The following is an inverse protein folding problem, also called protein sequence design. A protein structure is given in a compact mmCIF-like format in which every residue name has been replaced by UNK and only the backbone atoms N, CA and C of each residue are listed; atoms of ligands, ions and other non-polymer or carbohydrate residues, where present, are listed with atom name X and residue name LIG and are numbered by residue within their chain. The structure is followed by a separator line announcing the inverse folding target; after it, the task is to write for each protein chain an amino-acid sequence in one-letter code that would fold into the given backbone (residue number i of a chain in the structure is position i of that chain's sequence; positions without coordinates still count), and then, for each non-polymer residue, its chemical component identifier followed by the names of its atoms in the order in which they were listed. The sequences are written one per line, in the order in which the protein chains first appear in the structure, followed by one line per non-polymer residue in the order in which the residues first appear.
data_IF_104202671559
#
_entry.id   IF_104202671559
#
_cell.length_a   1.000
_cell.length_b   1.000
_cell.length_c   1.000
_cell.angle_alpha   90.00
_cell.angle_beta   90.00
_cell.angle_gamma   90.00
#
_symmetry.space_group_name_H-M   'P 1'
#
loop_
_entity.id
_entity.type
_entity.pdbx_description
1 polymer ?
#
# COMPACT_ATOMS: atom_id res chain seq x y z
N UNK A 1 21.80 -12.02 -3.53
CA UNK A 1 20.68 -11.58 -3.95
C UNK A 1 20.65 -9.36 -3.71
N UNK A 2 21.51 -9.61 -5.03
CA UNK A 2 22.04 -7.57 -4.35
C UNK A 2 20.52 -7.00 -3.43
N UNK A 3 20.96 -6.90 -2.48
CA UNK A 3 20.06 -5.45 -1.62
C UNK A 3 19.74 -4.75 -2.01
N UNK A 4 18.10 -4.74 -2.44
CA UNK A 4 17.23 -3.68 -2.85
C UNK A 4 17.26 -2.71 -2.02
N UNK A 5 17.42 -1.18 -2.04
CA UNK A 5 16.59 -0.09 -1.82
C UNK A 5 18.29 1.23 -1.78
N UNK A 6 17.69 1.82 -1.59
CA UNK A 6 18.52 3.94 -1.81
C UNK A 6 19.73 3.41 -0.74
N UNK A 7 19.12 3.27 0.83
CA UNK A 7 19.51 3.19 1.46
C UNK A 7 20.03 2.07 2.37
N UNK A 8 21.25 1.71 3.62
CA UNK A 8 21.33 0.90 4.56
C UNK A 8 19.80 0.80 5.07
N UNK A 9 19.09 1.22 5.66
CA UNK A 9 17.81 1.01 6.28
C UNK A 9 17.15 0.80 5.08
N UNK A 10 16.36 1.30 4.05
CA UNK A 10 15.82 0.28 3.30
C UNK A 10 15.95 -0.92 2.75
N UNK A 11 17.76 -1.00 2.67
CA UNK A 11 17.74 -2.54 1.68
C UNK A 11 18.05 -3.86 3.12
N UNK A 12 18.56 -3.37 4.28
CA UNK A 12 17.65 -4.30 5.87
C UNK A 12 16.28 -4.58 5.29
N UNK A 13 15.33 -3.33 5.51
CA UNK A 13 14.16 -3.36 5.53
C UNK A 13 13.34 -4.66 4.46
N UNK A 14 14.35 -4.26 3.28
CA UNK A 14 13.52 -5.02 2.27
C UNK A 14 13.89 -6.58 2.11
N UNK A 15 15.37 -6.57 3.10
CA UNK A 15 15.97 -7.93 3.28
C UNK A 15 14.91 -8.73 3.85
N UNK A 16 14.63 -8.09 5.21
CA UNK A 16 14.08 -9.16 6.20
C UNK A 16 12.62 -9.19 5.58
N UNK A 17 11.59 -8.10 5.07
CA UNK A 17 10.85 -8.51 4.34
C UNK A 17 10.69 -9.70 3.10
N UNK A 18 11.69 -9.34 2.43
CA UNK A 18 12.12 -10.83 2.02
C UNK A 18 12.10 -12.10 2.42
N UNK A 19 12.64 -12.10 3.35
CA UNK A 19 12.47 -13.42 4.48
C UNK A 19 11.15 -13.86 4.88
N UNK A 20 10.66 -13.18 4.70
CA UNK A 20 8.85 -13.25 5.24
C UNK A 20 8.57 -12.95 6.70
N UNK A 21 9.05 -11.74 6.82
CA UNK A 21 9.08 -11.17 8.49
C UNK A 21 7.85 -9.84 8.40
N UNK A 22 6.88 -9.87 9.48
CA UNK A 22 5.79 -9.01 9.26
C UNK A 22 6.33 -7.66 9.58
N UNK A 23 5.88 -6.69 9.07
CA UNK A 23 6.26 -4.84 9.09
C UNK A 23 6.74 -4.78 10.80
N UNK A 24 5.85 -5.32 11.97
CA UNK A 24 6.23 -4.95 13.07
C UNK A 24 7.77 -6.14 13.53
N UNK A 25 7.95 -7.06 12.94
CA UNK A 25 8.88 -7.78 13.21
C UNK A 25 10.18 -6.79 12.41
N UNK A 26 10.17 -6.95 11.24
CA UNK A 26 11.32 -5.76 10.41
C UNK A 26 11.63 -4.74 11.75
N UNK A 27 10.83 -4.27 12.10
CA UNK A 27 10.76 -2.74 12.60
C UNK A 27 11.46 -3.02 14.18
N UNK A 28 11.68 -4.05 14.22
CA UNK A 28 11.79 -4.71 15.98
C UNK A 28 13.21 -5.26 15.42
N UNK A 29 13.78 -5.81 14.49
CA UNK A 29 15.43 -5.82 14.03
C UNK A 29 15.90 -4.68 13.91
N UNK A 30 15.80 -3.90 12.90
CA UNK A 30 16.14 -2.45 12.72
C UNK A 30 15.98 -1.49 13.72
N UNK A 31 15.15 -1.42 14.79
CA UNK A 31 15.52 -0.58 16.23
C UNK A 31 16.72 -0.77 16.73
N UNK A 32 16.69 -2.63 16.59
CA UNK A 32 18.15 -3.40 17.31
C UNK A 32 19.68 -2.48 16.50
N UNK A 33 19.30 -2.68 15.05
CA UNK A 33 20.37 -2.80 14.40
C UNK A 33 20.94 -0.66 14.46
N UNK A 34 20.03 -0.31 14.82
CA UNK A 34 20.24 1.18 15.03
C UNK A 34 20.78 1.33 16.02
N UNK A 35 20.12 0.96 17.71
CA UNK A 35 20.46 1.21 18.88
C UNK A 35 22.14 0.18 19.01
N UNK A 36 22.43 -0.60 18.28
CA UNK A 36 23.58 -0.85 18.17
C UNK A 36 25.01 -0.60 17.23
N UNK A 37 24.53 0.03 16.59
CA UNK A 37 25.07 0.27 15.19
C UNK A 37 25.08 1.69 14.35
N UNK A 38 23.65 2.47 14.83
CA UNK A 38 23.42 3.07 13.82
C UNK A 38 23.68 3.35 12.40
N UNK A 39 23.34 1.41 11.79
CA UNK A 39 23.58 1.28 10.46
C UNK A 39 24.87 1.00 9.88
N UNK A 40 26.16 0.82 10.56
CA UNK A 40 26.81 1.07 10.33
C UNK A 40 27.49 -0.08 10.19
N UNK A 41 27.90 -0.95 9.07
CA UNK A 41 28.40 -2.76 9.59
C UNK A 41 29.51 -2.51 9.80
N UNK A 42 30.66 -1.76 9.51
CA UNK A 42 32.00 -1.33 10.31
C UNK A 42 32.03 -0.66 11.65
N UNK A 43 31.09 -0.92 12.36
CA UNK A 43 31.11 -0.05 13.61
C UNK A 43 31.64 -0.88 14.98
N UNK A 44 32.96 -0.25 15.21
CA UNK A 44 33.94 -0.83 16.24
C UNK A 44 33.14 -0.50 17.20
N UNK A 45 33.21 -0.88 18.80
CA UNK A 45 32.87 -0.24 19.36
C UNK A 45 34.30 0.66 20.26
N UNK A 46 33.82 1.77 20.67
CA UNK A 46 34.37 3.00 20.78
C UNK A 46 35.54 2.54 21.97
N UNK A 47 35.23 1.94 22.71
CA UNK A 47 36.80 1.65 24.10
C UNK A 47 37.72 0.61 23.15
N UNK A 48 37.42 0.46 22.17
CA UNK A 48 38.89 -0.67 21.29
C UNK A 48 39.18 1.05 20.24
N UNK A 49 38.77 1.75 19.57
CA UNK A 49 39.18 2.90 19.13
C UNK A 49 40.49 3.62 19.86
N UNK A 50 39.58 4.09 21.15
CA UNK A 50 40.34 4.52 22.12
C UNK A 50 41.63 4.35 22.85
N UNK A 51 42.08 2.82 23.06
CA UNK A 51 43.01 1.87 23.08
C UNK A 51 43.68 0.88 22.06
N UNK A 52 43.42 1.52 20.92
CA UNK A 52 44.19 0.47 20.28
C UNK A 52 44.95 0.91 18.88
N UNK A 53 43.77 2.41 19.21
CA UNK A 53 44.42 3.50 17.98
C UNK A 53 43.92 2.99 16.41
N UNK A 54 42.94 1.97 16.03
CA UNK A 54 42.05 1.88 15.26
C UNK A 54 40.80 2.58 15.19
N UNK A 55 40.27 2.90 13.68
CA UNK A 55 39.05 2.84 13.73
C UNK A 55 37.92 1.92 12.72
N UNK A 56 36.86 2.40 12.77
CA UNK A 56 36.29 1.54 12.08
C UNK A 56 36.29 0.60 10.65
N UNK A 57 37.22 1.53 9.79
CA UNK A 57 37.69 1.60 8.33
C UNK A 57 39.10 0.54 9.24
N UNK A 58 39.91 1.31 9.70
CA UNK A 58 41.00 0.60 9.77
C UNK A 58 41.22 -0.77 9.93
N UNK A 59 40.47 -0.79 11.34
CA UNK A 59 39.93 -2.31 11.93
C UNK A 59 39.34 -3.15 11.09
N UNK A 60 38.17 -2.74 10.37
CA UNK A 60 37.94 -4.15 9.44
C UNK A 60 38.87 -4.64 8.11
N UNK A 61 39.71 -3.31 7.99
CA UNK A 61 40.94 -3.88 6.90
C UNK A 61 41.70 -4.88 7.27
N UNK A 62 42.46 -4.72 8.83
CA UNK A 62 43.15 -5.36 9.49
C UNK A 62 42.48 -6.68 9.43
N UNK A 63 41.46 -6.79 9.72
CA UNK A 63 40.68 -7.79 10.19
C UNK A 63 40.65 -8.76 8.82
N UNK A 64 40.22 -8.14 7.70
CA UNK A 64 39.90 -9.02 6.32
C UNK A 64 41.01 -9.30 5.77
N UNK A 65 42.46 -8.47 5.89
CA UNK A 65 43.83 -8.87 5.63
C UNK A 65 44.59 -10.02 6.36
N UNK A 66 43.80 -9.98 7.49
CA UNK A 66 44.49 -10.81 8.80
C UNK A 66 45.75 -9.78 9.61
N UNK A 67 45.97 -9.27 9.44
CA UNK A 67 46.67 -8.57 10.23
C UNK A 67 46.32 -8.16 11.58
N UNK A 68 45.13 -8.13 11.73
CA UNK A 68 44.31 -8.30 12.84
C UNK A 68 43.99 -9.44 13.43
N UNK A 69 44.52 -10.46 14.06
CA UNK A 69 44.87 -12.08 14.41
C UNK A 69 43.53 -12.13 15.43
N UNK A 70 43.31 -11.20 16.25
CA UNK A 70 42.74 -11.13 17.51
C UNK A 70 40.84 -11.06 17.67
N UNK A 71 40.50 -11.10 16.40
CA UNK A 71 39.15 -10.32 16.55
C UNK A 71 38.38 -11.38 17.31
N UNK A 72 38.38 -12.58 17.29
CA UNK A 72 37.56 -13.45 18.07
C UNK A 72 37.61 -13.33 19.39
N UNK A 73 38.82 -12.82 19.74
CA UNK A 73 39.08 -12.84 21.55
C UNK A 73 39.14 -11.18 22.17
N UNK A 74 39.16 -9.98 21.40
CA UNK A 74 39.54 -8.70 21.83
C UNK A 74 38.61 -8.33 22.25
N UNK A 75 37.10 -9.08 22.93
CA UNK A 75 35.77 -8.62 23.61
C UNK A 75 35.17 -7.54 22.92
N UNK A 76 35.58 -6.70 21.51
CA UNK A 76 35.16 -5.65 21.25
C UNK A 76 33.29 -6.14 20.33
N UNK A 77 33.03 -5.24 20.52
CA UNK A 77 31.72 -5.11 19.64
C UNK A 77 32.16 -4.76 18.76
N UNK A 78 31.46 -5.28 17.58
CA UNK A 78 31.32 -5.32 15.72
C UNK A 78 30.20 -4.87 14.81
N UNK A 79 29.78 -4.09 14.02
CA UNK A 79 28.91 -4.56 12.81
C UNK A 79 27.66 -4.39 13.82
N UNK A 80 26.29 -4.55 12.67
CA UNK A 80 25.25 -4.33 12.90
C UNK A 80 24.50 -4.44 14.18
N UNK A 81 24.83 -5.88 14.79
CA UNK A 81 24.43 -6.17 15.91
C UNK A 81 25.47 -6.32 17.18
N UNK A 82 26.28 -5.27 16.89
CA UNK A 82 27.77 -5.82 18.29
C UNK A 82 28.15 -6.75 18.38
N UNK A 83 28.57 -8.01 17.20
CA UNK A 83 28.66 -8.84 17.94
C UNK A 83 29.92 -9.09 19.04
N UNK A 84 29.58 -9.12 20.08
CA UNK A 84 31.01 -8.89 21.05
C UNK A 84 31.51 -10.86 21.74
N UNK A 85 30.09 -11.64 21.72
CA UNK A 85 30.97 -12.64 22.25
C UNK A 85 31.86 -13.94 21.57
N UNK A 86 33.10 -14.14 21.67
CA UNK A 86 33.91 -14.85 21.06
C UNK A 86 33.61 -15.90 19.90
N UNK A 87 32.20 -17.02 20.61
CA UNK A 87 31.93 -17.64 19.68
C UNK A 87 30.89 -17.25 18.68
N UNK A 88 30.41 -16.41 18.61
CA UNK A 88 29.44 -15.28 17.40
C UNK A 88 30.24 -14.50 17.02
N UNK A 89 31.77 -14.13 17.35
CA UNK A 89 32.61 -13.46 16.81
C UNK A 89 33.29 -14.44 15.37
N UNK A 90 33.62 -15.73 16.44
CA UNK A 90 34.43 -16.70 15.42
C UNK A 90 32.95 -17.02 14.37
N UNK A 91 31.88 -17.69 14.72
CA UNK A 91 31.01 -17.52 13.39
C UNK A 91 30.77 -16.16 12.62
N UNK A 92 30.87 -15.08 12.65
CA UNK A 92 30.87 -14.14 12.14
C UNK A 92 31.87 -14.28 10.70
N UNK A 93 33.17 -14.14 11.38
CA UNK A 93 34.38 -14.45 10.82
C UNK A 93 34.39 -15.78 9.65
N UNK A 94 33.99 -16.89 10.05
CA UNK A 94 33.88 -18.30 9.49
C UNK A 94 32.65 -17.78 8.33
N UNK A 95 31.73 -17.19 8.39
CA UNK A 95 30.49 -16.92 7.70
C UNK A 95 31.24 -15.86 6.57
N UNK A 96 31.97 -15.17 6.48
CA UNK A 96 32.22 -14.03 5.97
C UNK A 96 33.38 -14.87 4.83
N UNK A 97 34.05 -15.38 5.55
CA UNK A 97 35.13 -15.84 4.97
C UNK A 97 34.72 -17.39 3.86
N UNK A 98 33.52 -17.89 4.25
CA UNK A 98 32.58 -18.96 3.61
C UNK A 98 31.92 -17.73 2.66
N UNK A 99 31.74 -16.73 2.33
CA UNK A 99 31.34 -16.04 1.48
C UNK A 99 32.12 -14.95 0.54
N UNK A 100 33.45 -15.21 0.38
CA UNK A 100 34.02 -14.52 0.28
C UNK A 100 34.18 -13.17 0.08
N UNK A 101 33.67 -12.24 1.26
CA UNK A 101 33.15 -11.13 1.44
C UNK A 101 33.87 -10.37 2.65
N UNK A 102 34.47 -9.19 2.70
CA UNK A 102 34.64 -8.45 3.85
C UNK A 102 33.79 -8.66 5.29
N UNK A 103 34.23 -8.54 6.31
CA UNK A 103 33.78 -9.09 7.71
C UNK A 103 32.74 -7.87 7.64
N UNK A 104 32.92 -6.53 7.32
CA UNK A 104 32.61 -5.17 6.83
C UNK A 104 31.48 -5.25 6.09
N UNK A 105 30.74 -6.30 5.22
CA UNK A 105 30.13 -6.27 4.01
C UNK A 105 28.62 -6.47 4.74
N UNK A 106 27.61 -5.22 3.87
CA UNK A 106 26.38 -5.15 4.67
C UNK A 106 25.55 -6.38 4.52
N UNK A 107 25.31 -6.71 2.94
CA UNK A 107 24.81 -8.13 2.52
C UNK A 107 25.38 -9.45 3.48
N UNK A 108 26.72 -9.89 3.93
CA UNK A 108 27.27 -10.26 4.37
C UNK A 108 26.25 -10.53 5.88
N UNK A 109 26.40 -9.20 6.67
CA UNK A 109 26.24 -9.63 7.86
C UNK A 109 24.46 -9.90 7.94
N UNK A 110 23.59 -8.95 7.36
CA UNK A 110 22.08 -9.00 7.15
C UNK A 110 21.82 -10.37 6.80
N UNK A 111 22.97 -11.27 6.29
CA UNK A 111 22.67 -13.09 6.14
C UNK A 111 23.06 -13.69 7.45
N UNK A 112 24.26 -13.01 7.89
CA UNK A 112 24.41 -14.07 9.00
C UNK A 112 23.41 -13.57 10.27
N UNK A 113 23.23 -12.52 10.53
CA UNK A 113 21.77 -12.39 11.38
C UNK A 113 21.08 -13.15 11.37
N UNK A 114 20.42 -12.81 9.77
CA UNK A 114 19.28 -14.47 9.19
C UNK A 114 19.75 -15.75 9.90
N UNK A 115 21.53 -16.23 9.36
CA UNK A 115 21.37 -17.17 10.08
C UNK A 115 21.71 -17.86 11.54
N UNK A 116 22.01 -16.72 12.31
CA UNK A 116 21.22 -16.79 13.62
C UNK A 116 20.03 -16.93 14.29
N UNK A 117 18.86 -16.10 13.61
CA UNK A 117 17.94 -16.37 14.03
C UNK A 117 16.78 -17.67 13.56
N UNK A 118 17.44 -17.74 12.67
CA UNK A 118 17.29 -19.56 12.04
C UNK A 118 17.87 -20.34 12.28
N UNK A 119 18.73 -20.52 12.86
CA UNK A 119 19.35 -21.62 13.83
C UNK A 119 19.68 -21.13 15.35
N UNK A 120 20.50 -21.05 16.11
CA UNK A 120 20.68 -20.84 17.51
C UNK A 120 19.07 -20.15 18.01
N UNK A 121 18.94 -19.13 17.49
CA UNK A 121 17.57 -18.23 17.91
C UNK A 121 16.43 -18.81 17.71
N UNK A 122 16.14 -19.60 17.11
CA UNK A 122 14.53 -20.29 16.12
C UNK A 122 13.70 -19.50 17.35
N UNK A 123 13.84 -20.04 18.54
CA UNK A 123 12.98 -19.54 19.52
C UNK A 123 12.36 -17.71 19.40
N UNK A 124 13.34 -16.56 19.50
CA UNK A 124 13.12 -15.45 19.19
C UNK A 124 12.69 -15.24 17.98
N UNK A 125 13.41 -16.11 16.80
CA UNK A 125 12.27 -15.75 16.00
C UNK A 125 10.88 -16.08 15.29
N UNK A 126 10.69 -17.27 16.57
CA UNK A 126 9.10 -17.83 16.17
C UNK A 126 8.35 -16.63 17.37
N UNK A 127 8.70 -15.63 18.38
CA UNK A 127 7.63 -14.91 18.78
C UNK A 127 7.97 -13.38 18.12
N UNK A 128 9.17 -13.15 17.24
CA UNK A 128 9.06 -12.56 16.58
C UNK A 128 8.59 -12.18 15.69
N UNK A 129 8.01 -13.43 14.69
CA UNK A 129 7.36 -13.85 13.78
C UNK A 129 5.41 -13.34 14.46
N UNK A 130 5.32 -13.39 15.58
CA UNK A 130 3.97 -13.77 16.27
C UNK A 130 3.59 -12.11 16.63
N UNK A 131 4.61 -11.03 16.63
CA UNK A 131 4.57 -9.74 17.62
C UNK A 131 3.66 -9.37 17.13
N UNK A 132 2.36 -8.26 17.25
CA UNK A 132 1.89 -7.78 17.65
C UNK A 132 1.74 -6.38 16.82
N UNK A 133 2.62 -5.75 18.00
CA UNK A 133 3.27 -4.70 17.87
C UNK A 133 4.97 -4.00 17.86
N UNK A 134 4.88 -3.15 17.19
CA UNK A 134 6.48 -2.81 17.16
C UNK A 134 7.32 -2.56 18.35
N UNK A 135 6.14 -2.42 19.47
CA UNK A 135 6.92 -2.28 20.90
C UNK A 135 7.74 -3.99 21.21
N UNK A 136 6.75 -4.76 21.15
CA UNK A 136 6.74 -6.30 20.89
C UNK A 136 7.67 -6.92 20.45
N UNK A 137 8.00 -6.11 19.58
CA UNK A 137 8.89 -6.96 18.19
C UNK A 137 10.23 -6.35 18.76
N UNK A 138 10.15 -5.03 19.31
CA UNK A 138 11.56 -4.53 19.74
C UNK A 138 12.21 -5.13 20.93
N UNK A 139 11.01 -5.80 22.34
CA UNK A 139 11.20 -5.98 23.07
C UNK A 139 11.97 -7.81 23.50
N UNK A 140 11.25 -8.34 22.24
CA UNK A 140 11.54 -10.12 21.29
C UNK A 140 13.10 -9.61 21.11
N UNK A 141 13.35 -8.89 20.28
CA UNK A 141 15.40 -8.69 19.94
C UNK A 141 15.74 -8.48 21.34
N UNK A 142 15.53 -7.14 21.81
CA UNK A 142 16.47 -7.16 22.92
C UNK A 142 16.73 -7.67 23.75
N UNK A 143 15.82 -8.24 24.24
CA UNK A 143 15.64 -9.32 25.69
C UNK A 143 16.09 -10.91 25.18
N UNK A 144 15.60 -11.46 23.93
CA UNK A 144 15.91 -12.63 23.03
C UNK A 144 17.61 -12.52 22.21
N UNK A 145 17.46 -11.79 21.32
CA UNK A 145 18.72 -12.10 20.76
C UNK A 145 20.18 -10.99 21.20
N UNK A 146 19.70 -9.69 22.02
CA UNK A 146 20.89 -8.66 21.75
C UNK A 146 21.30 -9.05 23.32
N UNK A 147 20.46 -9.40 24.56
CA UNK A 147 20.82 -9.24 25.36
C UNK A 147 21.91 -8.55 26.14
N UNK A 148 21.70 -7.25 25.81
CA UNK A 148 22.70 -5.92 26.35
C UNK A 148 22.78 -5.84 27.90
N UNK A 149 23.01 -5.40 29.15
CA UNK A 149 23.33 -5.55 30.74
C UNK A 149 22.28 -4.88 30.83
N UNK A 150 22.10 -3.31 29.96
CA UNK A 150 20.62 -2.99 30.20
C UNK A 150 19.62 -3.40 29.76
N UNK A 151 18.35 -3.68 30.21
CA UNK A 151 16.62 -4.22 29.53
C UNK A 151 15.79 -3.36 30.21
N UNK A 152 16.31 -2.78 31.05
CA UNK A 152 14.94 -1.63 31.87
C UNK A 152 14.21 -1.25 31.37
N UNK A 153 13.14 -0.44 31.65
CA UNK A 153 11.91 0.31 30.70
C UNK A 153 12.16 0.82 30.03
N UNK A 154 13.26 1.90 30.04
CA UNK A 154 13.59 3.50 29.61
C UNK A 154 14.09 2.52 28.24
N UNK A 155 15.01 1.93 28.05
CA UNK A 155 15.84 1.25 27.01
C UNK A 155 14.50 0.19 25.93
N UNK A 156 13.84 -0.14 26.61
CA UNK A 156 12.83 -1.14 26.04
C UNK A 156 11.96 0.14 25.32
N UNK A 157 11.18 1.41 26.18
CA UNK A 157 10.85 2.95 25.79
C UNK A 157 11.37 3.24 24.55
N UNK A 158 12.69 3.53 24.33
CA UNK A 158 13.20 3.97 23.34
C UNK A 158 13.79 2.99 22.78
N UNK A 159 13.96 1.84 22.33
CA UNK A 159 14.09 0.74 21.30
C UNK A 159 12.55 0.81 20.42
N UNK A 160 11.43 0.99 21.25
CA UNK A 160 10.49 0.93 20.93
C UNK A 160 9.93 1.97 20.31
N UNK A 161 10.32 3.38 20.69
CA UNK A 161 9.95 4.32 19.73
C UNK A 161 10.69 4.45 18.30
N UNK A 162 12.14 3.73 18.40
CA UNK A 162 13.05 3.22 17.21
C UNK A 162 11.97 2.54 16.08
N UNK A 163 11.75 1.43 16.67
CA UNK A 163 10.65 0.21 15.88
C UNK A 163 9.46 1.24 15.49
N UNK A 164 9.40 2.10 16.08
CA UNK A 164 7.62 2.71 15.59
C UNK A 164 8.32 4.08 14.82
N UNK A 165 9.13 4.58 14.45
CA UNK A 165 9.31 4.87 13.37
C UNK A 165 10.19 4.22 11.87
N UNK A 166 10.27 3.37 12.56
CA UNK A 166 10.78 2.50 11.07
C UNK A 166 9.62 2.13 10.39
N UNK A 167 8.92 1.46 11.06
CA UNK A 167 7.39 1.35 10.60
C UNK A 167 6.45 2.31 10.18
N UNK A 168 6.82 3.17 10.91
CA UNK A 168 5.86 4.68 10.09
C UNK A 168 6.92 4.85 8.68
N UNK A 169 8.34 5.01 8.63
CA UNK A 169 8.99 5.23 7.73
C UNK A 169 8.61 4.47 6.17
N UNK A 170 8.33 2.97 6.92
CA UNK A 170 8.38 1.49 5.24
C UNK A 170 7.38 1.11 5.17
N UNK A 171 6.41 0.61 6.67
CA UNK A 171 4.95 0.24 6.33
C UNK A 171 3.98 1.04 6.29
N UNK A 172 3.74 2.60 6.69
CA UNK A 172 2.53 3.37 6.48
C UNK A 172 2.91 4.22 5.04
N UNK A 173 4.45 4.47 4.82
CA UNK A 173 4.19 4.87 2.99
C UNK A 173 4.63 4.33 2.45
N UNK A 174 4.61 2.98 2.69
CA UNK A 174 4.21 1.80 1.64
C UNK A 174 2.66 1.90 1.34
N UNK A 175 2.13 1.79 2.56
CA UNK A 175 0.10 1.97 2.41
C UNK A 175 -0.47 2.82 2.00
N UNK A 176 0.55 4.25 2.52
CA UNK A 176 0.30 5.38 1.78
C UNK A 176 0.34 5.36 0.49
N UNK A 177 1.31 4.97 -0.18
CA UNK A 177 1.62 4.72 -1.48
C UNK A 177 1.23 3.82 -2.58
N UNK A 178 0.49 2.56 -1.68
CA UNK A 178 -0.66 1.93 -2.34
C UNK A 178 -2.20 2.72 -2.09
N UNK A 179 -2.28 3.70 -0.65
CA UNK A 179 -3.78 4.16 -1.14
C UNK A 179 -3.35 5.67 -2.10
N UNK A 180 -2.52 5.91 -2.57
CA UNK A 180 -2.66 6.86 -3.39
C UNK A 180 -3.02 6.10 -4.63
N UNK A 181 -2.53 4.71 -4.67
CA UNK A 181 -3.31 3.68 -5.81
C UNK A 181 -4.56 4.54 -6.32
N UNK A 182 -5.00 4.68 -7.39
CA UNK A 182 -6.35 5.31 -8.31
C UNK A 182 -6.55 4.27 -9.03
N UNK A 183 -7.81 3.60 -8.68
CA UNK A 183 -8.33 2.89 -9.76
C UNK A 183 -9.70 3.28 -10.44
N UNK A 184 -10.04 3.01 -11.75
CA UNK A 184 -11.27 3.41 -12.14
C UNK A 184 -12.13 2.12 -12.28
N UNK A 185 -13.54 2.05 -12.49
CA UNK A 185 -14.07 1.22 -13.12
C UNK A 185 -15.75 0.86 -12.96
N UNK A 186 -16.19 0.44 -14.07
CA UNK A 186 -17.70 0.25 -13.68
C UNK A 186 -18.36 -0.56 -12.86
N UNK A 187 -19.24 -0.31 -11.56
CA UNK A 187 -19.17 -1.16 -10.27
C UNK A 187 -20.56 -1.51 -10.08
N UNK A 188 -21.71 -0.61 -10.34
CA UNK A 188 -23.13 -1.19 -9.96
C UNK A 188 -24.32 0.02 -10.66
N UNK A 189 -25.57 -0.19 -10.74
CA UNK A 189 -26.34 0.60 -11.49
C UNK A 189 -26.59 1.87 -9.74
N UNK A 190 -27.45 2.60 -10.00
CA UNK A 190 -27.95 3.60 -9.47
C UNK A 190 -29.05 3.20 -7.54
N UNK A 191 -29.43 1.81 -8.20
CA UNK A 191 -30.33 0.73 -7.27
C UNK A 191 -29.49 0.27 -6.44
N UNK A 192 -28.21 0.13 -6.82
CA UNK A 192 -26.83 -0.74 -5.86
C UNK A 192 -27.17 -2.18 -6.60
N UNK A 193 -27.77 -2.37 -8.07
CA UNK A 193 -28.05 -3.41 -8.48
C UNK A 193 -27.25 -3.72 -9.63
N UNK A 194 -27.01 -4.93 -10.30
CA UNK A 194 -26.22 -4.81 -11.87
C UNK A 194 -26.83 -4.91 -13.31
N UNK A 195 -28.34 -4.19 -12.91
CA UNK A 195 -28.95 -4.43 -14.27
C UNK A 195 -30.10 -4.14 -13.73
N UNK A 196 -30.78 -3.26 -14.98
CA UNK A 196 -32.13 -2.54 -14.67
C UNK A 196 -32.21 -0.79 -14.45
N UNK A 197 -31.28 -0.43 -14.16
CA UNK A 197 -30.48 0.74 -13.99
C UNK A 197 -31.01 1.75 -15.34
N UNK A 198 -30.92 3.35 -15.12
CA UNK A 198 -30.74 3.97 -16.16
C UNK A 198 -29.80 4.63 -16.88
N UNK A 199 -29.79 4.42 -18.15
CA UNK A 199 -28.66 5.30 -19.23
C UNK A 199 -28.01 6.35 -19.13
N UNK A 200 -26.60 6.24 -18.26
CA UNK A 200 -25.96 7.11 -17.65
C UNK A 200 -25.71 7.14 -16.36
N UNK A 201 -24.47 7.56 -15.77
CA UNK A 201 -24.46 8.01 -14.61
C UNK A 201 -25.35 8.05 -13.16
N UNK A 202 -26.24 8.17 -12.80
CA UNK A 202 -27.28 9.07 -12.18
C UNK A 202 -27.08 8.88 -10.71
N UNK A 203 -26.02 8.48 -10.17
CA UNK A 203 -25.26 8.65 -8.64
C UNK A 203 -23.92 9.45 -8.76
N UNK A 204 -23.06 9.50 -9.35
CA UNK A 204 -21.37 9.97 -9.40
C UNK A 204 -20.67 8.77 -9.74
N UNK A 205 -21.03 7.34 -9.15
CA UNK A 205 -20.36 6.13 -8.40
C UNK A 205 -20.78 5.18 -9.65
N UNK A 206 -21.22 5.13 -10.61
CA UNK A 206 -21.54 3.94 -11.57
C UNK A 206 -20.70 3.61 -11.97
N UNK A 207 -20.09 4.40 -12.61
CA UNK A 207 -18.68 4.54 -13.42
C UNK A 207 -17.38 5.66 -13.21
N UNK A 208 -16.64 5.41 -12.25
CA UNK A 208 -15.82 5.98 -11.28
C UNK A 208 -14.48 5.41 -10.94
N UNK A 209 -13.75 6.55 -10.15
CA UNK A 209 -12.30 6.30 -9.29
C UNK A 209 -12.39 6.11 -8.06
N UNK A 210 -12.22 5.09 -7.55
CA UNK A 210 -11.32 4.95 -6.24
C UNK A 210 -10.33 4.44 -5.81
N UNK A 211 -9.93 4.08 -4.44
CA UNK A 211 -8.50 3.74 -3.92
C UNK A 211 -8.09 2.14 -4.36
N UNK A 212 -7.02 1.84 -4.86
CA UNK A 212 -7.04 0.52 -4.50
C UNK A 212 -7.50 -0.09 -3.15
N UNK A 213 -7.45 -1.52 -3.84
CA UNK A 213 -8.20 -2.43 -2.72
C UNK A 213 -7.26 -3.74 -3.25
N UNK A 214 -7.69 -4.46 -1.93
CA UNK A 214 -7.21 -6.05 -2.14
C UNK A 214 -8.67 -6.72 -2.05
N UNK A 215 -9.00 -7.78 -3.45
CA UNK A 215 -10.06 -8.12 -3.45
C UNK A 215 -9.70 -9.24 -2.74
N UNK A 216 -11.17 -10.22 -2.25
CA UNK A 216 -11.11 -11.28 -1.35
C UNK A 216 -10.52 -12.75 -2.47
N UNK A 217 -11.35 -12.70 -3.96
CA UNK A 217 -10.63 -13.32 -4.88
C UNK A 217 -9.34 -13.43 -5.56
N UNK A 218 -8.75 -12.04 -4.79
CA UNK A 218 -6.84 -11.30 -5.18
C UNK A 218 -6.97 -10.89 -6.84
N UNK A 219 -6.11 -10.31 -7.10
CA UNK A 219 -6.28 -10.28 -8.87
C UNK A 219 -5.07 -10.66 -9.55
N UNK A 220 -5.15 -10.70 -10.74
CA UNK A 220 -3.95 -10.66 -11.47
C UNK A 220 -3.96 -9.57 -12.48
N UNK A 221 -2.49 -9.09 -12.34
CA UNK A 221 -2.04 -7.22 -13.13
C UNK A 221 -1.51 -8.26 -14.60
N UNK A 222 -2.01 -7.24 -15.46
CA UNK A 222 -1.96 -7.08 -16.44
C UNK A 222 -1.04 -5.99 -17.25
N UNK A 223 0.22 -5.88 -17.64
CA UNK A 223 0.99 -4.39 -17.85
C UNK A 223 1.26 -4.55 -19.09
N UNK A 224 0.94 -3.55 -19.97
CA UNK A 224 0.84 -3.28 -21.49
C UNK A 224 2.60 -2.84 -21.52
N UNK A 225 3.09 -3.84 -23.15
CA UNK A 225 4.55 -3.67 -22.97
C UNK A 225 4.61 -2.59 -23.79
N UNK A 226 3.73 -1.57 -23.96
CA UNK A 226 4.34 -0.40 -24.51
C UNK A 226 3.82 0.97 -23.49
N UNK A 227 4.83 1.22 -22.89
CA UNK A 227 4.55 2.78 -21.67
C UNK A 227 3.28 3.71 -22.40
N UNK A 228 3.41 4.00 -23.94
CA UNK A 228 2.72 5.11 -24.70
C UNK A 228 1.52 4.44 -24.11
N UNK A 229 0.61 3.13 -24.76
CA UNK A 229 -0.41 2.45 -24.17
C UNK A 229 -0.83 2.27 -23.18
N UNK A 230 0.07 2.48 -22.19
CA UNK A 230 -0.38 2.46 -20.91
C UNK A 230 -1.02 3.58 -20.35
N UNK A 231 0.08 4.57 -20.06
CA UNK A 231 -0.84 6.04 -20.62
C UNK A 231 -1.96 6.37 -20.86
N UNK A 232 -2.30 5.69 -22.09
CA UNK A 232 -3.52 6.42 -23.01
C UNK A 232 -4.76 5.46 -22.41
N UNK A 233 -4.18 4.14 -21.65
CA UNK A 233 -5.57 3.56 -21.41
C UNK A 233 -6.04 3.92 -19.79
N UNK A 234 -5.13 4.16 -18.76
CA UNK A 234 -5.22 5.08 -17.84
C UNK A 234 -5.95 6.38 -18.09
N UNK A 235 -5.74 6.96 -18.81
CA UNK A 235 -6.47 7.91 -19.10
C UNK A 235 -7.92 7.90 -20.05
N UNK A 236 -7.78 6.81 -21.03
CA UNK A 236 -9.53 6.32 -21.74
C UNK A 236 -10.09 6.16 -20.00
N UNK A 237 -9.74 5.37 -19.37
CA UNK A 237 -10.67 5.21 -18.04
C UNK A 237 -10.73 6.23 -16.86
N UNK A 238 -10.05 6.88 -16.76
CA UNK A 238 -10.46 8.24 -15.80
C UNK A 238 -11.39 8.94 -16.81
N UNK A 239 -11.24 9.63 -17.74
CA UNK A 239 -12.12 10.13 -18.98
C UNK A 239 -13.36 9.52 -18.66
N UNK A 240 -13.66 8.27 -19.12
CA UNK A 240 -14.91 7.45 -18.84
C UNK A 240 -15.40 7.40 -17.11
N UNK A 241 -14.54 7.58 -16.12
CA UNK A 241 -14.52 8.03 -14.76
C UNK A 241 -15.43 9.44 -14.67
N UNK A 242 -14.96 10.22 -15.18
CA UNK A 242 -15.46 11.61 -14.91
C UNK A 242 -16.91 12.04 -16.29
N UNK A 243 -16.95 11.10 -17.41
CA UNK A 243 -18.45 11.49 -18.11
C UNK A 243 -19.63 10.30 -17.17
N UNK A 244 -20.38 11.37 -16.76
CA UNK A 244 -21.76 10.96 -16.58
C UNK A 244 -22.97 10.65 -17.75
N UNK A 245 -22.02 10.36 -18.79
CA UNK A 245 -22.99 9.89 -19.86
C UNK A 245 -23.21 8.55 -19.68
N UNK A 246 -21.80 7.88 -19.17
CA UNK A 246 -21.18 6.37 -19.09
C UNK A 246 -22.02 5.96 -18.02
N UNK A 247 -22.97 5.11 -17.99
CA UNK A 247 -23.88 4.74 -16.72
C UNK A 247 -23.42 2.69 -16.70
N UNK A 248 -23.52 2.30 -15.78
CA UNK A 248 -23.23 1.13 -15.77
C UNK A 248 -24.68 0.07 -15.62
N UNK A 249 -24.64 -1.08 -16.53
CA UNK A 249 -25.74 -2.38 -16.63
C UNK A 249 -24.80 -3.54 -17.22
N UNK A 250 -25.01 -4.93 -16.71
CA UNK A 250 -24.54 -5.93 -17.57
C UNK A 250 -25.50 -6.30 -18.75
N UNK A 251 -26.86 -5.87 -18.62
CA UNK A 251 -27.46 -6.05 -19.67
C UNK A 251 -27.08 -5.60 -20.59
N UNK A 252 -26.04 -4.66 -20.78
CA UNK A 252 -26.11 -3.43 -21.91
C UNK A 252 -24.62 -3.33 -22.05
N UNK A 253 -24.05 -3.25 -23.38
CA UNK A 253 -22.71 -3.31 -23.74
C UNK A 253 -22.54 -2.70 -24.73
N UNK A 254 -22.49 -1.18 -24.69
CA UNK A 254 -22.53 -0.19 -25.97
C UNK A 254 -21.20 1.06 -25.96
N UNK A 255 -20.44 0.50 -25.21
CA UNK A 255 -19.10 1.28 -24.63
C UNK A 255 -18.82 1.60 -26.51
N UNK A 256 -18.31 0.25 -27.26
CA UNK A 256 -17.32 0.14 -28.49
C UNK A 256 -18.33 0.93 -29.54
N UNK A 257 -19.75 1.00 -29.34
CA UNK A 257 -20.87 1.81 -30.62
C UNK A 257 -20.10 3.35 -30.17
N UNK A 258 -20.59 3.60 -28.66
CA UNK A 258 -19.80 5.22 -28.50
C UNK A 258 -18.57 5.55 -29.19
N UNK A 259 -17.59 4.72 -28.45
CA UNK A 259 -16.15 4.80 -28.89
C UNK A 259 -16.29 5.03 -30.69
N UNK A 260 -16.48 4.09 -31.36
CA UNK A 260 -16.67 4.23 -33.09
C UNK A 260 -17.83 5.54 -33.58
N UNK A 261 -18.51 5.98 -32.54
CA UNK A 261 -19.27 7.32 -33.18
C UNK A 261 -18.93 8.58 -32.57
N UNK A 262 -18.32 8.41 -31.02
CA UNK A 262 -17.75 9.97 -30.41
C UNK A 262 -16.22 9.80 -30.35
N UNK A 263 -15.79 8.46 -31.02
CA UNK A 263 -13.94 8.17 -31.35
C UNK A 263 -13.10 8.38 -29.68
N UNK A 264 -13.57 8.74 -28.39
CA UNK A 264 -13.18 8.76 -27.43
C UNK A 264 -14.32 8.86 -26.38
N UNK A 265 -13.55 8.63 -24.86
CA UNK A 265 -14.51 7.95 -23.73
C UNK A 265 -15.01 9.50 -23.44
N UNK A 266 -13.82 10.60 -23.48
CA UNK A 266 -14.49 12.21 -23.03
C UNK A 266 -15.18 12.56 -23.89
N UNK A 267 -15.40 12.30 -25.16
CA UNK A 267 -16.43 12.90 -26.04
C UNK A 267 -17.53 12.10 -26.35
N UNK A 268 -18.29 11.11 -25.54
CA UNK A 268 -19.00 11.02 -25.53
C UNK A 268 -20.61 11.27 -25.32
N UNK A 269 -21.17 11.64 -25.86
CA UNK A 269 -22.00 12.69 -25.53
C UNK A 269 -23.43 12.52 -25.21
N UNK A 270 -23.99 10.86 -25.27
CA UNK A 270 -25.41 10.63 -25.17
C UNK A 270 -25.04 9.63 -24.13
N UNK A 271 -26.28 9.54 -23.39
CA UNK A 271 -26.16 8.24 -21.99
C UNK A 271 -25.88 6.79 -22.99
N UNK A 272 -25.11 6.43 -21.73
CA UNK A 272 -24.79 5.01 -22.70
C UNK A 272 -24.69 3.78 -21.22
N UNK A 273 -24.63 2.67 -21.55
CA UNK A 273 -24.42 1.64 -20.45
C UNK A 273 -23.29 0.67 -20.96
N UNK A 274 -22.40 0.09 -19.66
CA UNK A 274 -21.55 -0.78 -19.93
C UNK A 274 -21.44 -1.63 -18.77
N UNK A 275 -20.59 -2.78 -18.76
CA UNK A 275 -20.30 -3.48 -17.40
C UNK A 275 -18.53 -3.27 -17.48
N UNK A 276 -18.10 -3.80 -16.11
CA UNK A 276 -16.76 -3.73 -15.90
C UNK A 276 -15.55 -4.25 -17.14
N UNK A 277 -16.29 -5.33 -17.64
CA UNK A 277 -15.41 -5.57 -18.68
C UNK A 277 -15.43 -5.16 -20.17
N UNK A 278 -16.78 -4.66 -20.29
CA UNK A 278 -17.00 -3.90 -22.06
C UNK A 278 -16.04 -2.52 -21.64
N UNK A 279 -16.64 -2.02 -20.57
CA UNK A 279 -15.39 -0.61 -20.15
C UNK A 279 -14.14 -0.88 -20.36
N UNK A 280 -13.20 -1.98 -19.58
CA UNK A 280 -12.28 -2.33 -19.77
C UNK A 280 -11.53 -2.86 -21.44
N UNK A 281 -12.49 -3.48 -22.50
CA UNK A 281 -12.04 -3.51 -23.85
C UNK A 281 -12.57 -2.10 -24.57
N UNK A 282 -13.50 -1.12 -24.07
CA UNK A 282 -13.61 0.00 -25.15
C UNK A 282 -12.36 0.74 -24.31
N UNK A 283 -11.74 1.13 -23.20
CA UNK A 283 -10.78 2.02 -22.64
C UNK A 283 -9.41 1.43 -23.27
N UNK A 284 -9.08 -0.08 -23.88
CA UNK A 284 -7.92 -0.70 -24.79
C UNK A 284 -8.37 -0.57 -26.06
N UNK A 285 -9.25 -0.37 -26.46
CA UNK A 285 -9.44 0.03 -28.04
C UNK A 285 -8.71 1.17 -28.33
N UNK A 286 -9.72 2.72 -27.23
CA UNK A 286 -9.44 3.71 -27.42
C UNK A 286 -8.20 4.15 -27.44
N UNK A 287 -7.11 3.14 -26.70
CA UNK A 287 -5.74 3.24 -26.27
C UNK A 287 -5.21 2.97 -27.48
N UNK A 288 -5.28 2.02 -28.44
CA UNK A 288 -4.31 1.03 -28.92
C UNK A 288 -4.79 1.29 -30.33
N UNK A 289 -5.93 1.49 -30.74
CA UNK A 289 -7.13 1.48 -31.87
C UNK A 289 -7.29 -0.29 -31.85
N UNK A 290 -7.13 -1.09 -31.43
CA UNK A 290 -7.12 -2.58 -31.55
C UNK A 290 -8.30 -3.28 -30.63
N UNK A 291 -9.11 -3.57 -31.65
CA UNK A 291 -10.11 -4.36 -30.74
C UNK A 291 -10.07 -5.90 -30.27
N UNK A 292 -9.52 -6.39 -29.16
CA UNK A 292 -9.28 -7.48 -28.70
C UNK A 292 -10.33 -8.57 -28.22
N UNK A 293 -10.76 -7.96 -28.73
CA UNK A 293 -12.55 -9.00 -28.96
C UNK A 293 -12.86 -8.70 -27.81
N UNK A 294 -14.85 -9.66 -27.54
CA UNK A 294 -15.72 -9.26 -26.27
C UNK A 294 -15.12 -10.50 -25.45
N UNK A 295 -15.25 -9.96 -24.25
CA UNK A 295 -15.13 -10.85 -23.32
C UNK A 295 -15.38 -10.28 -21.76
N UNK A 296 -15.54 -11.05 -20.87
CA UNK A 296 -16.12 -11.37 -19.53
C UNK A 296 -14.95 -11.33 -18.77
N UNK A 297 -14.87 -11.25 -17.08
CA UNK A 297 -14.00 -11.06 -16.59
C UNK A 297 -13.30 -12.50 -15.97
N UNK A 298 -13.98 -13.92 -16.62
CA UNK A 298 -13.17 -15.05 -16.47
C UNK A 298 -13.07 -15.21 -17.80
N UNK A 299 -12.90 -14.49 -18.37
CA UNK A 299 -12.21 -15.12 -20.07
C UNK A 299 -11.14 -14.06 -20.33
N UNK A 300 -11.26 -12.80 -19.76
CA UNK A 300 -10.59 -11.86 -19.75
C UNK A 300 -9.06 -12.01 -19.86
N UNK A 301 -8.56 -12.92 -19.27
CA UNK A 301 -6.93 -13.53 -18.70
C UNK A 301 -6.40 -13.56 -20.12
N UNK A 302 -7.42 -14.75 -20.65
CA UNK A 302 -7.11 -15.43 -21.46
C UNK A 302 -7.40 -14.89 -23.05
N UNK A 303 -7.94 -13.21 -23.21
CA UNK A 303 -8.08 -12.50 -24.41
C UNK A 303 -6.66 -11.63 -24.50
N UNK A 304 -6.61 -11.47 -23.46
CA UNK A 304 -5.30 -10.01 -23.37
C UNK A 304 -4.24 -10.96 -23.81
N UNK A 305 -4.10 -12.04 -22.75
CA UNK A 305 -2.83 -12.98 -23.68
C UNK A 305 -2.60 -13.20 -24.78
N UNK A 306 -3.93 -13.38 -25.17
CA UNK A 306 -3.48 -13.43 -26.76
C UNK A 306 -3.30 -12.39 -27.86
N UNK A 307 -3.66 -11.10 -27.06
CA UNK A 307 -3.78 -10.03 -27.88
C UNK A 307 -2.18 -9.63 -28.33
N UNK A 308 -1.28 -9.84 -27.70
CA UNK A 308 0.11 -9.50 -27.87
C UNK A 308 0.10 -8.14 -27.59
N UNK A 309 -0.35 -7.67 -26.80
CA UNK A 309 -0.37 -6.55 -25.92
C UNK A 309 0.53 -5.94 -24.81
N UNK A 310 0.01 -7.31 -24.10
CA UNK A 310 0.81 -7.23 -22.62
C UNK A 310 1.68 -8.03 -22.19
N UNK A 311 2.44 -7.88 -21.17
CA UNK A 311 3.29 -8.97 -20.63
C UNK A 311 2.29 -10.07 -19.81
N UNK A 312 3.58 -10.91 -19.29
CA UNK A 312 2.70 -12.64 -19.13
C UNK A 312 1.90 -12.07 -17.84
N UNK A 313 0.61 -12.52 -17.18
CA UNK A 313 -0.26 -12.13 -15.95
C UNK A 313 0.67 -12.50 -14.73
N UNK A 314 0.85 -11.26 -14.06
CA UNK A 314 1.17 -11.40 -12.70
C UNK A 314 0.45 -12.09 -11.32
N UNK A 315 0.34 -12.71 -10.70
CA UNK A 315 -0.38 -12.50 -9.46
C UNK A 315 -0.07 -11.42 -8.68
N UNK A 316 -0.71 -10.15 -7.84
CA UNK A 316 -0.55 -9.02 -7.39
C UNK A 316 -0.71 -9.54 -6.06
N UNK A 317 0.65 -9.10 -5.80
CA UNK A 317 1.45 -9.10 -4.17
C UNK A 317 1.15 -8.40 -3.35
N UNK A 318 1.63 -8.10 -1.91
CA UNK A 318 2.29 -6.68 -1.06
C UNK A 318 3.63 -6.29 -1.84
N UNK A 319 4.24 -7.08 -2.82
CA UNK A 319 5.60 -6.78 -3.21
C UNK A 319 5.37 -6.16 -4.94
N UNK A 320 4.29 -6.20 -5.07
CA UNK A 320 3.81 -5.91 -6.93
C UNK A 320 3.65 -4.06 -6.74
N UNK A 321 4.97 -3.86 -7.70
CA UNK A 321 4.24 -2.42 -7.97
C UNK A 321 3.39 -1.76 -9.04
N UNK A 322 2.19 -1.29 -8.52
CA UNK A 322 1.75 -1.19 -9.77
C UNK A 322 1.87 0.56 -10.49
N UNK A 323 1.20 0.56 -11.41
CA UNK A 323 1.35 1.32 -12.32
C UNK A 323 0.43 2.21 -13.16
N UNK A 324 0.22 3.23 -13.54
CA UNK A 324 -0.77 3.58 -14.29
C UNK A 324 -0.88 3.18 -15.62
N UNK A 325 -2.19 2.38 -16.12
CA UNK A 325 -2.25 1.46 -17.22
C UNK A 325 -2.27 -0.03 -16.86
N UNK A 326 -1.79 -0.39 -15.53
CA UNK A 326 -2.20 -1.60 -15.29
C UNK A 326 -3.72 -2.15 -15.18
N UNK A 327 -3.72 -3.22 -15.58
CA UNK A 327 -5.37 -3.50 -15.53
C UNK A 327 -5.11 -4.81 -14.57
N UNK A 328 -6.14 -4.59 -13.87
CA UNK A 328 -6.50 -6.07 -12.44
C UNK A 328 -7.66 -6.48 -12.62
N UNK A 329 -7.50 -7.86 -13.14
CA UNK A 329 -8.92 -8.94 -13.14
C UNK A 329 -8.82 -9.87 -12.07
N UNK A 330 -9.66 -10.24 -11.20
CA UNK A 330 -9.99 -11.09 -10.06
C UNK A 330 -9.79 -12.28 -10.86
N UNK A 331 -8.96 -13.18 -9.94
CA UNK A 331 -8.08 -14.29 -10.12
C UNK A 331 -9.42 -15.34 -10.62
N UNK A 332 -10.69 -15.25 -10.19
CA UNK A 332 -12.01 -15.72 -10.98
C UNK A 332 -13.37 -14.34 -11.01
N UNK A 333 -14.12 -15.31 -11.77
CA UNK A 333 -15.44 -14.29 -12.50
C UNK A 333 -16.06 -13.73 -11.07
N UNK A 334 -15.69 -12.35 -11.35
CA UNK A 334 -15.69 -10.87 -10.29
C UNK A 334 -15.39 -9.77 -10.90
N UNK A 335 -14.44 -8.85 -10.99
CA UNK A 335 -14.30 -7.32 -11.43
C UNK A 335 -13.37 -7.64 -12.29
N UNK A 336 -13.09 -6.39 -12.84
CA UNK A 336 -11.91 -5.66 -13.29
C UNK A 336 -11.71 -4.33 -13.46
N UNK A 337 -10.49 -3.81 -13.45
CA UNK A 337 -10.46 -2.51 -12.83
C UNK A 337 -9.09 -2.25 -13.38
N UNK A 338 -9.02 -0.82 -13.59
CA UNK A 338 -7.57 -0.07 -14.71
C UNK A 338 -6.58 0.94 -13.36
N UNK A 339 -5.63 0.87 -13.44
CA UNK A 339 -5.13 1.67 -12.36
C UNK A 339 -4.71 2.92 -12.98
N UNK A 340 -5.33 3.85 -12.98
CA UNK A 340 -5.36 5.15 -13.31
C UNK A 340 -4.56 6.64 -12.80
N UNK A 341 -4.46 6.17 -11.49
CA UNK A 341 -2.75 7.16 -11.04
C UNK A 341 -2.23 6.02 -9.44
N UNK A 342 -1.02 6.81 -9.35
CA UNK A 342 -0.50 5.85 -8.33
C UNK A 342 0.37 7.80 -7.87
N UNK A 343 0.01 8.22 -7.60
CA UNK A 343 0.27 9.71 -6.86
C UNK A 343 -1.10 10.42 -6.11
N UNK A 344 -2.06 10.01 -6.81
CA UNK A 344 -3.57 10.89 -6.83
C UNK A 344 -3.77 11.81 -7.63
N UNK A 345 -2.71 11.97 -8.63
CA UNK A 345 -3.04 12.79 -10.05
C UNK A 345 -4.09 12.34 -10.80
N UNK A 346 -4.82 13.24 -11.72
CA UNK A 346 -4.84 13.23 -13.19
C UNK A 346 -3.93 12.55 -14.19
N UNK A 347 -4.24 11.82 -14.89
CA UNK A 347 -3.24 11.15 -16.04
C UNK A 347 -3.05 12.31 -16.63
N UNK A 348 -1.58 11.95 -17.23
CA UNK A 348 -1.04 13.18 -17.74
C UNK A 348 -1.97 13.28 -19.14
N UNK A 349 -2.58 14.70 -19.68
CA UNK A 349 -3.19 14.92 -20.95
C UNK A 349 -5.04 14.73 -20.55
N UNK A 350 -5.34 14.15 -19.43
CA UNK A 350 -6.66 14.87 -19.02
C UNK A 350 -6.69 16.01 -18.93
N UNK A 351 -8.10 16.71 -19.10
CA UNK A 351 -8.38 18.13 -18.75
C UNK A 351 -9.24 18.19 -17.34
N UNK A 352 -9.49 16.89 -16.93
CA UNK A 352 -10.68 17.30 -16.22
C UNK A 352 -10.54 16.74 -14.89
N UNK A 353 -9.97 17.28 -13.75
CA UNK A 353 -9.47 16.88 -12.70
C UNK A 353 -10.61 16.32 -11.14
N UNK A 354 -12.24 16.43 -12.11
CA UNK A 354 -12.91 16.46 -11.11
C UNK A 354 -14.63 15.83 -11.97
N UNK A 355 -14.79 15.02 -11.28
CA UNK A 355 -16.05 14.39 -12.42
C UNK A 355 -17.00 15.52 -12.13
N UNK A 356 -17.96 15.72 -13.12
CA UNK A 356 -18.97 16.88 -13.14
C UNK A 356 -20.09 16.52 -12.21
N UNK A 357 -20.56 17.40 -11.19
CA UNK A 357 -22.09 16.99 -10.02
C UNK A 357 -23.00 16.64 -11.61
N UNK A 358 -23.98 15.58 -10.74
CA UNK A 358 -24.88 14.64 -11.94
C UNK A 358 -26.05 15.79 -11.88
N UNK A 359 -26.21 15.98 -12.98
CA UNK A 359 -27.86 17.05 -12.94
C UNK A 359 -28.75 16.66 -12.77
N UNK A 360 -29.37 16.91 -11.93
CA UNK A 360 -30.89 15.80 -11.25
C UNK A 360 -30.85 15.71 -9.84
N UNK A 361 -29.57 15.65 -8.66
CA UNK A 361 -29.64 14.85 -7.78
C UNK A 361 -29.57 15.96 -6.33
N UNK A 362 -30.45 17.20 -6.46
CA UNK A 362 -30.91 17.87 -5.48
C UNK A 362 -31.15 16.76 -4.17
N UNK A 363 -30.92 15.17 -4.04
CA UNK A 363 -31.36 14.67 -3.01
C UNK A 363 -31.27 15.35 -1.71
N UNK A 364 -32.36 15.94 -1.43
CA UNK A 364 -32.69 16.42 0.08
C UNK A 364 -32.00 15.68 1.20
N UNK A 365 -31.02 16.37 1.83
CA UNK A 365 -30.09 15.50 2.91
C UNK A 365 -31.59 15.17 3.69
N UNK A 366 -31.44 14.09 4.35
CA UNK A 366 -32.51 13.25 5.12
C UNK A 366 -32.69 14.19 6.66
N UNK A 367 -33.45 14.21 7.44
CA UNK A 367 -33.59 14.50 9.03
C UNK A 367 -32.78 12.95 10.18
N UNK A 368 -31.97 13.95 10.57
CA UNK A 368 -31.03 12.86 11.16
C UNK A 368 -32.32 12.73 12.50
N UNK A 369 -32.76 11.14 12.70
CA UNK A 369 -33.33 10.82 13.90
C UNK A 369 -33.19 10.68 15.50
N UNK A 370 -32.14 10.91 15.74
CA UNK A 370 -31.24 10.83 17.21
C UNK A 370 -30.52 12.10 17.30
N UNK A 371 -30.52 12.31 18.45
CA UNK A 371 -29.32 13.73 18.96
C UNK A 371 -28.62 12.99 20.51
N UNK A 372 -27.66 12.97 20.35
CA UNK A 372 -26.54 12.73 21.57
C UNK A 372 -25.23 13.69 21.86
N UNK A 373 -25.28 14.32 22.55
CA UNK A 373 -24.26 15.63 22.95
C UNK A 373 -22.93 15.25 22.86
N UNK A 374 -22.99 14.20 23.51
CA UNK A 374 -21.47 12.90 23.76
C UNK A 374 -20.41 13.34 22.57
N UNK A 375 -21.43 13.32 21.35
CA UNK A 375 -20.80 12.93 20.01
C UNK A 375 -20.37 14.09 19.55
N UNK A 376 -21.11 15.47 20.00
CA UNK A 376 -21.11 16.39 19.25
C UNK A 376 -19.45 16.74 19.30
N UNK A 377 -18.53 17.33 18.01
CA UNK A 377 -17.12 18.03 18.33
C UNK A 377 -16.82 17.74 16.99
N UNK A 378 -15.69 18.24 16.73
CA UNK A 378 -14.66 18.40 15.36
C UNK A 378 -14.47 16.30 15.91
N UNK A 379 -13.76 15.80 14.25
CA UNK A 379 -13.60 14.49 13.71
C UNK A 379 -12.65 14.66 12.59
N UNK A 380 -11.90 13.85 12.66
CA UNK A 380 -11.38 13.39 10.98
C UNK A 380 -11.70 12.08 11.03
N UNK A 381 -11.78 11.98 9.58
CA UNK A 381 -12.05 10.66 8.68
C UNK A 381 -10.43 10.09 8.79
N UNK A 382 -10.96 8.57 9.16
CA UNK A 382 -9.62 7.56 9.82
C UNK A 382 -9.52 7.20 8.25
N UNK A 383 -10.12 7.22 6.83
CA UNK A 383 -10.48 6.75 5.54
C UNK A 383 -10.81 7.60 4.89
N UNK A 384 -10.79 7.11 3.33
CA UNK A 384 -12.18 8.51 2.59
C UNK A 384 -13.29 7.69 2.38
N UNK A 385 -14.01 8.66 3.22
CA UNK A 385 -15.27 8.43 3.41
C UNK A 385 -16.35 9.37 2.50
N UNK A 386 -17.31 8.56 2.38
CA UNK A 386 -18.34 9.33 1.42
C UNK A 386 -19.64 9.96 2.50
N UNK A 387 -19.37 11.15 2.47
CA UNK A 387 -20.74 12.01 2.85
C UNK A 387 -22.10 11.69 1.99
N UNK A 388 -23.10 11.69 2.61
CA UNK A 388 -24.23 11.10 1.99
C UNK A 388 -25.34 11.44 2.59
N UNK A 389 -26.59 11.52 1.72
CA UNK A 389 -27.80 12.38 2.25
C UNK A 389 -28.70 11.53 2.91
N UNK A 390 -28.39 10.24 3.33
CA UNK A 390 -28.81 9.71 4.34
C UNK A 390 -28.01 8.84 4.97
N UNK A 391 -28.41 7.96 6.43
CA UNK A 391 -28.21 7.16 6.85
C UNK A 391 -27.52 5.53 6.39
N UNK A 392 -26.98 5.04 5.72
CA UNK A 392 -26.42 3.40 5.11
C UNK A 392 -25.67 3.90 4.05
N UNK A 393 -24.70 3.20 3.50
CA UNK A 393 -24.32 2.64 2.33
C UNK A 393 -25.16 2.89 1.05
N UNK A 394 -26.35 2.34 0.66
CA UNK A 394 -27.16 2.72 0.13
C UNK A 394 -27.85 3.96 -0.51
N UNK A 395 -27.65 4.82 0.12
CA UNK A 395 -28.19 6.10 0.02
C UNK A 395 -26.51 7.16 -0.83
N UNK A 396 -27.46 8.08 -1.76
CA UNK A 396 -26.82 9.35 -2.55
C UNK A 396 -25.84 9.07 -2.03
N UNK A 397 -24.32 9.44 -2.60
CA UNK A 397 -23.18 9.89 -2.22
C UNK A 397 -23.36 11.38 -2.36
N UNK A 398 -23.20 12.33 -1.66
CA UNK A 398 -22.81 14.12 -1.97
C UNK A 398 -21.52 14.05 -2.49
N UNK A 399 -20.38 13.55 -1.36
CA UNK A 399 -19.34 13.91 -1.63
C UNK A 399 -18.10 13.30 -1.24
N UNK A 400 -17.09 12.89 -1.74
CA UNK A 400 -15.84 12.16 -1.01
C UNK A 400 -14.91 12.82 0.01
N UNK A 401 -14.87 12.48 1.12
CA UNK A 401 -14.24 13.18 2.28
C UNK A 401 -12.93 12.46 1.97
N UNK A 402 -11.89 12.50 1.60
CA UNK A 402 -10.08 12.11 1.42
C UNK A 402 -10.02 11.70 3.30
N UNK A 403 -9.37 10.60 3.45
CA UNK A 403 -8.88 10.73 4.72
C UNK A 403 -8.21 12.04 5.55
N UNK A 404 -7.99 11.41 6.71
CA UNK A 404 -7.74 13.00 7.15
C UNK A 404 -8.46 14.29 7.09
N UNK A 405 -9.29 14.02 6.26
CA UNK A 405 -10.49 15.26 6.10
C UNK A 405 -11.02 15.85 7.80
N UNK A 406 -10.96 17.15 8.21
CA UNK A 406 -11.83 17.77 9.13
C UNK A 406 -13.33 17.90 8.96
N UNK A 407 -14.34 17.07 9.63
CA UNK A 407 -15.64 17.16 9.72
C UNK A 407 -16.10 17.83 11.19
N UNK A 408 -17.04 18.86 10.78
CA UNK A 408 -18.10 18.92 11.95
C UNK A 408 -19.01 18.44 12.61
N UNK A 409 -19.69 17.57 13.64
CA UNK A 409 -20.58 16.73 13.96
C UNK A 409 -21.41 17.57 14.78
N UNK A 410 -22.54 17.77 14.96
CA UNK A 410 -23.63 18.57 15.78
C UNK A 410 -24.10 17.83 16.85
N UNK A 411 -23.85 16.66 16.72
CA UNK A 411 -24.59 15.90 17.48
C UNK A 411 -25.74 14.81 17.33
N UNK A 412 -26.08 15.24 16.14
CA UNK A 412 -27.05 14.32 15.34
C UNK A 412 -27.12 13.07 14.62
N UNK A 413 -27.63 11.97 14.83
CA UNK A 413 -26.99 10.72 13.99
C UNK A 413 -28.11 10.04 13.75
N UNK A 414 -28.37 9.07 12.98
CA UNK A 414 -29.15 7.90 13.00
C UNK A 414 -28.46 6.28 12.63
N UNK A 415 -28.72 5.51 13.28
CA UNK A 415 -28.40 4.54 13.37
C UNK A 415 -28.92 3.34 12.58
N UNK A 416 -28.19 2.78 11.40
CA UNK A 416 -28.62 2.12 10.10
C UNK A 416 -27.25 0.59 10.02
N UNK A 417 -28.61 -0.48 10.51
CA UNK A 417 -27.32 -1.67 11.21
C UNK A 417 -26.79 -1.85 12.15
N UNK A 418 -27.16 -1.30 12.80
CA UNK A 418 -26.25 -1.62 13.98
C UNK A 418 -24.51 -0.29 13.95
N UNK A 419 -25.11 0.41 13.30
CA UNK A 419 -24.13 0.98 13.30
C UNK A 419 -24.30 2.39 13.22
N UNK A 420 -23.86 3.82 14.26
CA UNK A 420 -24.58 5.03 13.94
C UNK A 420 -23.71 6.00 12.77
N UNK A 421 -24.81 6.55 12.24
CA UNK A 421 -24.35 7.42 11.12
C UNK A 421 -24.51 8.63 12.05
N UNK A 422 -23.44 9.58 11.60
CA UNK A 422 -23.18 11.08 12.26
C UNK A 422 -23.49 11.47 11.68
N UNK A 423 -24.48 12.80 11.70
CA UNK A 423 -24.73 14.04 10.96
C UNK A 423 -23.56 15.15 11.25
N UNK A 424 -23.00 15.58 9.58
CA UNK A 424 -21.58 16.05 9.73
C UNK A 424 -21.81 17.00 8.52
N UNK A 425 -21.24 18.06 9.17
CA UNK A 425 -20.46 19.38 7.82
C UNK A 425 -19.23 19.34 8.03
N UNK A 426 -19.32 19.29 6.28
CA UNK A 426 -17.66 19.18 5.96
C UNK A 426 -17.66 20.70 4.68
N UNK A 427 -16.72 21.57 4.76
CA UNK A 427 -16.77 22.73 3.96
C UNK A 427 -18.55 23.09 3.93
N UNK A 428 -18.77 23.26 2.65
CA UNK A 428 -20.31 24.27 2.51
C UNK A 428 -21.54 22.77 2.73
N UNK A 429 -20.72 21.51 2.71
CA UNK A 429 -21.82 20.58 2.83
C UNK A 429 -22.03 19.74 3.74
N UNK A 430 -23.50 19.28 4.09
CA UNK A 430 -24.32 18.45 4.90
C UNK A 430 -24.26 17.19 4.51
N UNK A 431 -24.64 15.84 5.43
CA UNK A 431 -24.74 14.99 5.50
C UNK A 431 -24.20 13.96 6.58
N UNK A 432 -24.57 12.52 6.09
CA UNK A 432 -24.27 11.65 7.02
C UNK A 432 -23.27 10.77 6.65
N UNK A 433 -22.30 10.66 7.62
CA UNK A 433 -21.10 9.63 7.78
C UNK A 433 -21.30 8.73 8.71
N UNK A 434 -20.75 7.15 8.07
CA UNK A 434 -20.91 6.59 9.34
C UNK A 434 -19.64 6.83 10.09
N UNK A 435 -19.85 6.05 11.46
CA UNK A 435 -18.93 7.04 13.19
C UNK A 435 -18.06 6.08 12.49
N UNK A 436 -17.81 4.87 12.44
CA UNK A 436 -16.91 3.64 12.46
C UNK A 436 -15.58 4.52 11.80
N UNK A 437 -15.48 5.19 10.71
CA UNK A 437 -14.54 5.55 10.29
C UNK A 437 -13.81 7.52 10.60
N UNK A 438 -14.46 7.67 11.66
CA UNK A 438 -14.53 9.16 12.36
C UNK A 438 -13.83 8.71 13.67
N UNK A 439 -12.27 9.47 14.01
CA UNK A 439 -12.16 9.92 15.40
C UNK A 439 -11.82 11.24 15.74
N UNK A 440 -12.70 11.01 16.74
CA UNK A 440 -13.00 12.52 17.33
C UNK A 440 -11.42 13.54 17.54
N UNK A 441 -11.41 14.32 17.01
CA UNK A 441 -9.95 15.22 16.93
C UNK A 441 -9.61 15.67 17.96
#
# INVERSE_FOLDING_TARGET
MALKGTTAQERAWNFFCAKGLSHYAVSGVMASIRAESGFNPRNLQNSCEKKSGYTDETYTAAVDNGSYGNFVRDSYGYGYAQWTYWSRKQNLLNFAKKKNKSIGDEEMQLEFLWEELTGSYKVVLTKLKAAKSTQEASNIILTGYEKPKDQGQKVKATRGSYAKEYYNQFAVKKEEKTMKVIIGSARRDENGKYAGGKPGDQDGVEVSTQNYYVHTKGWYMFRFLSDEHAKKVAKAMWDACMNNNIGYCQAHRSIMAMLKKYGNMKAIGEKTETDCSDLVRGCIYEATGIDVGAFSTATEPSVLEKSGLFAKKVSVTSATVLKPGDILVTKSKGHTVIVVSVDGSAPSGSTSTSKPAVSGSTAKVESARSKDAAIAGKYKTTSNLYLRVGAGTGKTAITLMPAGSSVQCYGYYTTYNGTRWYYVAYGDKTGFCSSAYLQKA
#
